data_IF_402807932568
#
_entry.id   IF_402807932568
#
_cell.length_a   1.000
_cell.length_b   1.000
_cell.length_c   1.000
_cell.angle_alpha   90.00
_cell.angle_beta   90.00
_cell.angle_gamma   90.00
#
_symmetry.space_group_name_H-M   'P 1'
#
loop_
_entity.id
_entity.type
_entity.pdbx_description
1 polymer ?
#
# COMPACT_ATOMS: atom_id res chain seq x y z
N UNK A 1 -57.50 56.58 21.68
CA UNK A 1 -57.25 55.43 22.86
C UNK A 1 -56.22 54.45 21.10
N UNK A 2 -55.19 54.48 21.34
CA UNK A 2 -54.77 53.65 20.31
C UNK A 2 -53.89 52.40 20.86
N UNK A 3 -54.03 51.33 20.77
CA UNK A 3 -53.81 49.93 21.14
C UNK A 3 -52.66 49.38 20.26
N UNK A 4 -51.57 49.56 21.14
CA UNK A 4 -50.22 49.02 20.51
C UNK A 4 -50.07 47.53 20.80
N UNK A 5 -49.97 46.61 19.66
CA UNK A 5 -49.52 45.46 20.23
C UNK A 5 -48.13 45.23 20.21
N UNK A 6 -47.73 44.36 20.93
CA UNK A 6 -46.01 44.21 20.98
C UNK A 6 -46.38 42.80 20.39
N UNK A 7 -45.32 43.06 19.52
CA UNK A 7 -44.50 41.75 18.35
C UNK A 7 -43.84 41.22 19.54
N UNK A 8 -43.52 39.94 20.36
CA UNK A 8 -42.85 39.22 20.70
C UNK A 8 -42.58 38.59 19.69
N UNK A 9 -40.91 39.20 19.14
CA UNK A 9 -39.47 38.15 18.45
C UNK A 9 -39.38 37.17 19.27
N UNK A 10 -39.43 36.08 18.55
CA UNK A 10 -39.48 34.45 18.76
C UNK A 10 -37.78 34.61 18.24
N UNK A 11 -36.88 34.41 19.26
CA UNK A 11 -35.61 34.31 18.92
C UNK A 11 -35.42 32.84 18.13
N UNK A 12 -34.95 32.96 16.89
CA UNK A 12 -34.80 31.35 16.65
C UNK A 12 -33.37 31.28 16.86
N UNK A 13 -33.28 29.97 17.63
CA UNK A 13 -31.60 29.65 17.89
C UNK A 13 -31.35 28.84 16.61
N UNK A 14 -30.44 29.61 15.80
CA UNK A 14 -30.31 28.89 14.41
C UNK A 14 -28.94 27.83 15.34
N UNK A 15 -30.19 26.56 15.03
CA UNK A 15 -29.31 24.91 15.39
C UNK A 15 -28.47 24.58 14.56
N UNK A 16 -26.73 24.51 14.71
CA UNK A 16 -26.00 24.23 13.47
C UNK A 16 -26.35 23.16 12.91
N UNK A 17 -25.85 23.64 11.20
CA UNK A 17 -26.35 22.80 10.36
C UNK A 17 -26.19 20.84 10.91
N UNK A 18 -27.29 20.45 10.44
CA UNK A 18 -27.42 18.36 10.90
C UNK A 18 -26.01 18.30 10.82
N UNK A 19 -25.76 18.28 9.48
CA UNK A 19 -24.21 17.57 9.43
C UNK A 19 -23.09 17.98 10.60
N UNK A 20 -23.32 18.98 11.27
CA UNK A 20 -22.26 18.90 11.68
C UNK A 20 -22.60 18.50 13.42
N UNK A 21 -23.42 17.99 13.57
CA UNK A 21 -23.97 17.05 14.71
C UNK A 21 -22.52 15.79 15.20
N UNK A 22 -22.16 15.97 16.25
CA UNK A 22 -21.88 14.30 16.43
C UNK A 22 -22.15 13.57 16.63
N UNK A 23 -22.08 12.17 15.86
CA UNK A 23 -22.62 10.97 16.37
C UNK A 23 -22.14 9.87 17.29
N UNK A 24 -20.82 9.99 17.39
CA UNK A 24 -19.57 9.01 18.26
C UNK A 24 -19.42 9.78 19.90
N UNK A 25 -19.53 9.46 20.44
CA UNK A 25 -18.85 10.11 21.76
C UNK A 25 -17.50 10.93 21.92
N UNK A 26 -16.77 9.90 21.22
CA UNK A 26 -15.21 10.29 21.00
C UNK A 26 -15.16 11.23 19.57
N UNK A 27 -15.85 11.65 19.14
CA UNK A 27 -15.87 12.39 17.49
C UNK A 27 -15.56 14.44 18.05
N UNK A 28 -14.34 14.32 17.27
CA UNK A 28 -13.60 15.97 17.98
C UNK A 28 -14.32 16.66 16.91
N UNK A 29 -13.94 18.13 17.04
CA UNK A 29 -14.03 19.06 16.25
C UNK A 29 -14.17 18.57 14.87
N UNK A 30 -15.14 18.83 13.83
CA UNK A 30 -14.69 18.71 12.63
C UNK A 30 -13.45 19.62 12.18
N UNK A 31 -13.53 20.90 12.65
CA UNK A 31 -12.14 21.78 12.36
C UNK A 31 -11.78 22.77 13.23
N UNK A 32 -10.48 22.33 12.67
CA UNK A 32 -9.52 22.56 14.28
C UNK A 32 -8.56 24.43 13.49
N UNK A 33 -8.92 25.20 14.59
CA UNK A 33 -8.10 26.31 14.35
C UNK A 33 -5.98 26.28 15.12
N UNK A 34 -5.72 25.54 14.34
CA UNK A 34 -4.18 25.67 14.58
C UNK A 34 -3.99 26.91 15.99
N UNK A 35 -2.76 26.47 16.76
CA UNK A 35 -2.20 27.24 17.75
C UNK A 35 -0.89 27.45 17.68
N UNK A 36 0.36 27.85 18.61
CA UNK A 36 1.37 27.98 18.53
C UNK A 36 1.24 26.59 19.61
N UNK A 37 2.53 25.91 19.03
CA UNK A 37 2.90 24.40 20.17
C UNK A 37 4.00 25.09 21.14
N UNK A 38 4.13 23.79 22.21
CA UNK A 38 4.73 24.25 22.86
C UNK A 38 5.80 22.93 23.26
N UNK A 39 7.01 23.13 23.90
CA UNK A 39 7.96 21.59 24.07
C UNK A 39 7.50 20.71 24.78
N UNK A 40 6.28 20.99 25.85
CA UNK A 40 5.50 20.29 26.72
C UNK A 40 4.16 19.93 25.50
N UNK A 41 4.94 18.06 25.39
CA UNK A 41 3.45 17.60 24.32
C UNK A 41 1.90 17.96 24.75
N UNK A 42 1.31 18.47 24.62
CA UNK A 42 0.26 18.48 24.91
C UNK A 42 -1.34 18.20 23.98
N UNK A 43 -2.08 18.43 24.55
CA UNK A 43 -3.31 17.81 23.76
C UNK A 43 -3.61 18.78 22.47
N UNK A 44 -3.50 19.98 22.63
CA UNK A 44 -3.24 21.42 21.69
C UNK A 44 -2.37 21.07 20.73
N UNK A 45 -1.73 20.78 20.72
CA UNK A 45 0.06 20.36 20.02
C UNK A 45 -0.52 19.00 19.44
N UNK A 46 -0.79 18.27 19.29
CA UNK A 46 -1.14 16.88 19.07
C UNK A 46 -2.52 17.18 17.78
N UNK A 47 -3.47 17.73 18.46
CA UNK A 47 -4.61 18.76 17.67
C UNK A 47 -3.98 19.35 16.47
N UNK A 48 -3.30 20.03 16.84
CA UNK A 48 -3.06 20.85 15.77
C UNK A 48 -1.98 20.79 14.76
N UNK A 49 -1.11 19.97 15.34
CA UNK A 49 -0.40 19.21 13.81
C UNK A 49 -1.25 17.68 13.29
N UNK A 50 -2.37 17.23 14.06
CA UNK A 50 -2.62 16.21 13.50
C UNK A 50 -3.57 16.92 12.32
N UNK A 51 -4.69 18.01 12.69
CA UNK A 51 -5.58 18.39 11.90
C UNK A 51 -4.72 19.15 10.55
N UNK A 52 -3.31 19.26 10.85
CA UNK A 52 -3.16 20.08 9.78
C UNK A 52 -1.87 18.98 8.77
N UNK A 53 -1.48 17.86 8.91
CA UNK A 53 -0.69 16.95 8.22
C UNK A 53 -2.29 15.94 8.03
N UNK A 54 -3.70 15.55 8.18
CA UNK A 54 -4.19 15.18 8.07
C UNK A 54 -5.07 15.68 7.34
N UNK A 55 -4.80 17.20 6.99
CA UNK A 55 -5.96 17.81 6.41
C UNK A 55 -6.50 17.12 4.81
N UNK A 56 -7.34 17.59 4.51
CA UNK A 56 -8.63 17.30 2.87
C UNK A 56 -7.11 17.96 1.82
N UNK A 57 -6.39 19.22 2.42
CA UNK A 57 -5.47 19.59 1.46
C UNK A 57 -4.16 18.83 1.15
N UNK A 58 -3.68 17.71 2.16
CA UNK A 58 -3.07 17.02 1.65
C UNK A 58 -3.30 15.65 1.23
N UNK A 59 -4.71 15.97 0.44
CA UNK A 59 -4.91 14.74 -0.39
C UNK A 59 -4.82 13.37 0.08
N UNK A 60 -4.63 13.14 1.56
CA UNK A 60 -4.44 11.64 1.62
C UNK A 60 -2.75 11.29 1.51
N UNK A 61 -2.28 12.06 1.19
CA UNK A 61 -0.55 11.84 0.74
C UNK A 61 0.02 11.01 0.87
N UNK A 62 -0.85 10.55 -0.66
CA UNK A 62 0.23 9.73 -1.61
C UNK A 62 1.14 9.61 -1.75
N UNK A 63 2.65 8.49 -2.04
CA UNK A 63 3.59 8.98 -2.31
C UNK A 63 3.96 9.59 -3.38
N UNK A 64 4.49 10.79 -3.78
CA UNK A 64 5.00 10.88 -5.16
C UNK A 64 3.90 11.73 -5.77
N UNK A 65 2.73 12.44 -5.10
CA UNK A 65 0.87 12.99 -4.96
C UNK A 65 2.22 14.41 -4.76
N UNK A 66 1.29 15.31 -4.80
CA UNK A 66 1.20 16.96 -4.61
C UNK A 66 0.71 16.84 -3.60
N UNK A 67 0.12 16.61 -2.52
CA UNK A 67 -0.20 16.21 -0.76
C UNK A 67 0.91 15.55 0.13
N UNK A 68 1.44 14.33 -0.70
CA UNK A 68 2.73 13.99 -0.03
C UNK A 68 3.80 14.87 0.17
N UNK A 69 4.19 15.80 -1.59
CA UNK A 69 4.74 16.52 -1.26
C UNK A 69 4.75 17.98 -0.42
N UNK A 70 3.42 18.20 -0.27
CA UNK A 70 3.00 19.33 0.79
C UNK A 70 3.78 18.89 2.04
N UNK A 71 3.11 17.63 2.41
CA UNK A 71 3.58 17.59 4.03
C UNK A 71 4.49 16.81 4.28
N UNK A 72 5.73 16.52 3.47
CA UNK A 72 7.19 16.42 3.29
C UNK A 72 7.62 17.57 3.74
N UNK A 73 7.12 18.96 2.96
CA UNK A 73 7.45 20.59 3.18
C UNK A 73 7.50 20.71 4.45
N UNK A 74 6.21 20.38 5.14
CA UNK A 74 5.32 20.99 5.82
C UNK A 74 6.30 20.63 7.55
N UNK A 75 6.64 19.47 7.05
CA UNK A 75 7.92 18.42 8.17
C UNK A 75 8.75 19.03 8.20
N UNK A 76 9.57 19.58 6.99
CA UNK A 76 11.16 19.77 6.77
C UNK A 76 10.93 21.70 7.80
N UNK A 77 9.61 22.11 7.12
CA UNK A 77 9.56 23.81 7.61
C UNK A 77 9.20 23.55 9.41
N UNK A 78 8.64 22.80 9.99
CA UNK A 78 8.76 22.51 11.17
C UNK A 78 10.16 21.88 11.80
N UNK A 79 11.24 21.14 11.45
CA UNK A 79 12.14 20.75 11.87
C UNK A 79 13.03 22.42 11.60
N UNK A 80 13.26 22.82 10.40
CA UNK A 80 13.74 24.64 10.19
C UNK A 80 13.04 25.49 11.69
N UNK A 81 12.05 25.40 11.60
CA UNK A 81 11.62 26.49 12.77
C UNK A 81 12.21 25.99 14.09
N UNK A 82 12.55 24.74 14.61
CA UNK A 82 12.99 24.27 15.18
C UNK A 82 14.60 24.02 15.88
N UNK A 83 15.31 24.72 14.60
CA UNK A 83 16.56 24.60 14.47
C UNK A 83 17.51 23.15 14.26
N UNK A 84 16.47 22.45 13.71
CA UNK A 84 17.71 20.97 13.67
C UNK A 84 18.07 21.38 12.66
N UNK A 85 19.41 20.84 12.25
CA UNK A 85 20.24 20.74 10.87
C UNK A 85 19.20 19.50 9.89
N UNK A 86 19.50 20.11 8.85
CA UNK A 86 18.98 19.32 7.36
C UNK A 86 20.15 18.50 7.48
N UNK A 87 19.78 16.78 7.53
CA UNK A 87 20.57 15.80 6.80
C UNK A 87 19.96 14.96 6.02
N UNK A 88 19.30 15.35 5.10
CA UNK A 88 19.24 14.84 3.69
C UNK A 88 19.97 15.37 2.48
N UNK A 89 19.86 15.31 1.50
CA UNK A 89 20.79 15.23 0.08
C UNK A 89 21.09 16.43 0.12
N UNK A 90 22.24 17.05 -0.34
CA UNK A 90 22.61 18.68 -0.59
C UNK A 90 22.89 19.36 0.34
N UNK A 91 22.88 19.28 1.78
CA UNK A 91 22.37 20.21 2.34
C UNK A 91 21.03 20.58 2.59
N UNK A 92 19.61 19.72 1.89
CA UNK A 92 18.94 19.88 2.58
C UNK A 92 17.85 19.08 3.57
N UNK A 93 16.70 19.13 3.90
CA UNK A 93 16.07 18.45 4.29
C UNK A 93 15.40 17.05 4.09
N UNK A 94 15.93 17.30 2.54
CA UNK A 94 14.98 15.85 1.51
C UNK A 94 16.26 14.86 1.01
N UNK A 95 15.66 13.57 0.81
CA UNK A 95 16.20 12.50 0.28
C UNK A 95 15.42 11.90 -0.85
N UNK A 96 15.44 12.19 -1.93
CA UNK A 96 14.61 11.86 -3.48
C UNK A 96 14.63 10.60 -3.69
N UNK A 97 13.44 9.59 -3.39
CA UNK A 97 13.70 8.32 -4.14
C UNK A 97 12.85 8.45 -5.68
N UNK A 98 14.02 7.56 -6.23
CA UNK A 98 13.24 7.32 -7.86
C UNK A 98 12.26 7.00 -8.38
N UNK A 99 11.29 7.38 -7.29
CA UNK A 99 10.17 6.69 -7.35
C UNK A 99 9.48 7.30 -8.83
N UNK A 100 8.06 6.43 -9.10
CA UNK A 100 8.14 6.84 -11.04
C UNK A 100 6.72 5.02 -10.70
N UNK A 101 6.18 5.13 -11.98
CA UNK A 101 5.84 3.67 -12.58
C UNK A 101 5.95 3.01 -14.08
N UNK A 102 5.37 2.21 -14.21
CA UNK A 102 5.72 1.77 -15.53
C UNK A 102 4.36 1.95 -16.31
N UNK A 103 4.52 2.26 -17.15
CA UNK A 103 3.12 2.22 -18.13
C UNK A 103 3.58 1.59 -19.41
N UNK A 104 2.70 1.24 -20.08
CA UNK A 104 2.45 0.76 -21.60
C UNK A 104 2.62 1.36 -22.42
N UNK A 105 3.04 1.64 -23.16
CA UNK A 105 3.93 2.28 -24.45
C UNK A 105 3.49 1.27 -25.86
N UNK A 106 2.97 2.85 -26.67
CA UNK A 106 2.90 2.20 -28.71
C UNK A 106 1.46 1.30 -28.47
N UNK A 107 1.62 0.46 -29.25
CA UNK A 107 0.03 -0.32 -29.54
C UNK A 107 -0.18 -0.92 -28.52
N UNK A 108 -1.39 -1.26 -28.55
CA UNK A 108 -2.49 -2.14 -27.43
C UNK A 108 -1.71 -3.25 -27.59
N UNK A 109 -1.57 -4.02 -26.17
CA UNK A 109 -0.97 -5.21 -25.94
C UNK A 109 -1.95 -6.32 -26.53
N UNK A 110 -1.29 -7.23 -26.95
CA UNK A 110 -1.92 -8.60 -28.11
C UNK A 110 -1.12 -9.99 -27.65
N UNK A 111 -2.05 -10.64 -27.26
CA UNK A 111 -1.39 -12.10 -27.13
C UNK A 111 -2.28 -13.14 -28.41
N UNK A 112 -1.61 -13.76 -28.67
CA UNK A 112 -2.32 -14.86 -30.02
C UNK A 112 -1.94 -16.17 -29.44
N UNK A 113 -2.90 -17.17 -29.27
CA UNK A 113 -2.54 -18.37 -28.76
C UNK A 113 -3.35 -19.18 -30.09
N UNK A 114 -2.37 -19.96 -30.90
CA UNK A 114 -2.80 -20.66 -32.55
C UNK A 114 -3.04 -19.56 -33.38
N UNK A 115 -4.24 -19.32 -33.82
CA UNK A 115 -4.79 -18.66 -34.79
C UNK A 115 -6.11 -17.44 -33.90
N UNK A 116 -6.00 -17.12 -32.61
CA UNK A 116 -6.71 -16.41 -31.74
C UNK A 116 -6.15 -15.36 -31.10
N UNK A 117 -6.65 -14.58 -31.73
CA UNK A 117 -5.64 -13.16 -31.02
C UNK A 117 -6.67 -12.81 -29.56
N UNK A 118 -6.60 -12.63 -28.16
CA UNK A 118 -6.84 -12.11 -27.07
C UNK A 118 -6.40 -10.44 -26.59
N UNK A 119 -8.17 -9.79 -26.43
CA UNK A 119 -8.01 -8.94 -25.98
C UNK A 119 -7.20 -8.53 -24.32
N UNK A 120 -6.26 -7.90 -24.13
CA UNK A 120 -6.08 -7.69 -22.87
C UNK A 120 -6.99 -7.28 -22.33
N UNK A 121 -7.19 -7.36 -20.68
CA UNK A 121 -7.88 -7.02 -19.44
C UNK A 121 -8.86 -8.00 -19.16
N UNK A 122 -9.42 -9.05 -20.65
CA UNK A 122 -10.40 -10.12 -19.99
C UNK A 122 -10.00 -11.21 -20.16
N UNK A 123 -9.00 -11.90 -20.31
CA UNK A 123 -8.37 -13.49 -20.80
C UNK A 123 -7.13 -13.44 -20.20
N UNK A 124 -6.40 -12.39 -20.46
CA UNK A 124 -4.90 -12.08 -20.19
C UNK A 124 -4.66 -10.84 -19.94
N UNK A 125 -3.67 -10.67 -19.32
CA UNK A 125 -3.35 -9.18 -18.58
C UNK A 125 -1.00 -9.23 -18.90
N UNK A 126 -0.68 -8.32 -19.93
CA UNK A 126 0.61 -8.11 -19.78
C UNK A 126 1.29 -7.65 -17.95
N UNK A 127 2.25 -8.65 -17.48
CA UNK A 127 2.76 -7.79 -16.36
C UNK A 127 3.71 -7.24 -16.58
N UNK A 128 4.11 -5.94 -15.66
CA UNK A 128 4.88 -4.55 -15.68
C UNK A 128 6.40 -5.47 -14.85
N UNK A 129 7.31 -5.08 -15.48
CA UNK A 129 8.85 -5.22 -14.62
C UNK A 129 8.47 -5.35 -13.15
N UNK A 130 9.05 -6.42 -12.66
CA UNK A 130 9.01 -6.65 -11.20
C UNK A 130 10.23 -7.90 -10.85
N UNK A 131 10.23 -7.55 -9.50
CA UNK A 131 11.10 -8.51 -8.87
C UNK A 131 10.81 -10.34 -8.48
N UNK A 132 9.47 -10.00 -8.26
CA UNK A 132 8.68 -11.25 -8.02
C UNK A 132 8.50 -12.07 -9.18
N UNK A 133 7.86 -11.63 -9.91
CA UNK A 133 7.82 -12.66 -11.28
C UNK A 133 8.97 -12.75 -12.09
N UNK A 134 9.97 -11.60 -11.66
CA UNK A 134 11.23 -11.79 -12.74
C UNK A 134 10.97 -11.26 -14.14
N UNK A 135 9.51 -10.54 -14.66
CA UNK A 135 9.13 -9.82 -15.98
C UNK A 135 9.87 -9.08 -16.41
N UNK A 136 10.56 -8.96 -17.55
CA UNK A 136 10.96 -8.01 -18.26
C UNK A 136 10.10 -6.81 -19.04
N UNK A 137 10.77 -5.84 -19.36
CA UNK A 137 9.49 -4.64 -19.73
C UNK A 137 9.20 -4.67 -21.02
N UNK A 138 9.46 -5.83 -21.89
CA UNK A 138 8.73 -5.86 -23.03
C UNK A 138 8.92 -7.35 -23.82
N UNK A 139 7.52 -7.70 -25.00
CA UNK A 139 7.72 -8.96 -25.45
C UNK A 139 7.34 -8.55 -26.87
N UNK A 140 8.09 -9.40 -27.21
CA UNK A 140 8.43 -9.24 -29.41
C UNK A 140 8.47 -11.16 -29.27
N UNK A 141 7.35 -12.09 -28.75
CA UNK A 141 7.40 -13.18 -29.24
C UNK A 141 6.23 -13.43 -30.51
N UNK A 142 7.13 -14.53 -31.45
CA UNK A 142 6.40 -14.37 -32.54
C UNK A 142 6.34 -16.07 -32.71
N UNK A 143 5.14 -16.68 -32.74
CA UNK A 143 5.23 -17.95 -32.74
C UNK A 143 5.46 -19.20 -32.01
N UNK A 144 6.07 -18.49 -30.84
CA UNK A 144 6.97 -19.02 -29.73
C UNK A 144 6.35 -20.69 -29.01
N UNK A 145 6.97 -21.20 -29.15
CA UNK A 145 6.24 -22.93 -28.30
C UNK A 145 6.00 -23.04 -27.34
N UNK A 146 5.15 -23.33 -26.24
CA UNK A 146 4.35 -23.34 -25.19
C UNK A 146 4.81 -24.55 -24.35
N UNK A 147 5.34 -24.39 -23.07
CA UNK A 147 5.90 -25.89 -22.08
C UNK A 147 5.20 -25.67 -20.85
N UNK A 148 4.74 -26.20 -20.43
CA UNK A 148 4.19 -26.60 -18.89
C UNK A 148 5.47 -26.43 -18.03
N UNK A 149 5.50 -26.13 -16.93
CA UNK A 149 6.69 -26.06 -16.11
C UNK A 149 6.04 -26.02 -14.39
N UNK A 150 4.56 -26.50 -13.85
CA UNK A 150 4.38 -26.72 -12.83
C UNK A 150 3.51 -25.42 -11.89
N UNK A 151 3.45 -25.59 -10.38
CA UNK A 151 3.27 -24.46 -9.88
C UNK A 151 4.48 -23.30 -10.00
N UNK A 152 4.08 -21.82 -9.48
CA UNK A 152 4.74 -21.07 -9.28
C UNK A 152 5.06 -20.75 -8.04
N UNK A 153 6.86 -20.88 -7.58
CA UNK A 153 7.51 -21.16 -6.99
C UNK A 153 7.87 -22.04 -5.79
N UNK A 154 7.24 -23.47 -6.88
CA UNK A 154 7.77 -24.58 -6.40
C UNK A 154 9.03 -24.99 -6.84
N UNK A 155 10.28 -24.82 -5.71
CA UNK A 155 11.40 -25.10 -6.10
C UNK A 155 11.90 -26.19 -6.16
N UNK A 156 11.13 -27.45 -5.76
CA UNK A 156 11.35 -28.77 -5.83
C UNK A 156 11.56 -29.14 -7.40
N UNK A 157 10.81 -28.50 -7.90
CA UNK A 157 10.62 -29.35 -9.61
C UNK A 157 12.08 -27.91 -10.32
N UNK A 158 13.40 -28.71 -11.12
CA UNK A 158 14.17 -28.22 -11.90
C UNK A 158 13.94 -28.13 -12.86
N UNK A 159 13.38 -27.06 -13.94
CA UNK A 159 13.15 -26.65 -15.57
C UNK A 159 14.71 -27.32 -15.97
N UNK A 160 14.54 -28.30 -16.79
CA UNK A 160 15.45 -28.58 -17.86
C UNK A 160 15.79 -27.81 -18.98
N UNK A 161 16.97 -27.00 -19.22
CA UNK A 161 17.07 -25.96 -20.14
C UNK A 161 16.68 -26.35 -21.61
N UNK A 162 17.37 -27.92 -21.89
CA UNK A 162 17.15 -28.20 -23.21
C UNK A 162 15.59 -28.28 -23.34
N UNK A 163 14.53 -28.59 -22.70
CA UNK A 163 13.16 -28.29 -22.71
C UNK A 163 12.40 -27.20 -22.76
N UNK A 164 13.10 -25.80 -22.18
CA UNK A 164 12.51 -24.83 -22.05
C UNK A 164 13.49 -23.64 -22.76
N UNK A 165 14.63 -23.52 -23.19
CA UNK A 165 15.23 -22.63 -23.49
C UNK A 165 14.65 -21.94 -24.77
N UNK A 166 14.10 -20.76 -24.96
CA UNK A 166 13.70 -19.94 -26.01
C UNK A 166 12.19 -20.60 -25.89
N UNK A 167 11.37 -20.78 -24.97
CA UNK A 167 10.66 -21.22 -24.91
C UNK A 167 9.06 -20.68 -24.25
N UNK A 168 8.28 -20.60 -23.99
CA UNK A 168 7.34 -19.66 -22.62
C UNK A 168 7.04 -20.96 -21.96
N UNK A 169 7.22 -20.12 -20.97
CA UNK A 169 7.13 -21.18 -19.60
C UNK A 169 5.62 -21.19 -19.08
N UNK A 170 4.94 -21.66 -18.52
CA UNK A 170 3.50 -21.81 -18.21
C UNK A 170 3.65 -22.41 -16.50
N UNK A 171 3.08 -21.63 -15.25
CA UNK A 171 3.07 -22.05 -14.18
C UNK A 171 1.70 -21.94 -14.34
N UNK A 172 1.20 -23.02 -12.96
CA UNK A 172 -0.01 -22.48 -12.14
C UNK A 172 0.40 -21.77 -11.14
N UNK A 173 -0.54 -20.79 -10.69
CA UNK A 173 -0.31 -19.54 -9.76
C UNK A 173 0.54 -18.64 -10.58
N UNK A 174 0.89 -17.79 -9.67
CA UNK A 174 1.70 -16.49 -9.94
C UNK A 174 2.18 -15.60 -8.82
N UNK A 175 2.92 -15.25 -9.12
CA UNK A 175 3.49 -13.64 -7.77
C UNK A 175 2.05 -12.62 -7.70
N UNK A 176 1.82 -12.86 -6.52
CA UNK A 176 1.03 -11.77 -6.04
C UNK A 176 0.66 -10.66 -6.61
N UNK A 177 -0.23 -10.16 -7.17
CA UNK A 177 -0.31 -8.92 -7.44
C UNK A 177 -0.89 -8.05 -6.44
N UNK A 178 -0.05 -6.70 -6.07
CA UNK A 178 -0.28 -5.73 -4.92
C UNK A 178 -1.66 -5.53 -4.90
N UNK A 179 -2.41 -5.76 -4.26
CA UNK A 179 -4.26 -5.21 -4.28
C UNK A 179 -5.45 -6.41 -5.09
N UNK A 180 -4.70 -7.37 -5.78
CA UNK A 180 -5.83 -8.57 -5.60
C UNK A 180 -6.07 -9.55 -4.33
N UNK A 181 -6.98 -9.34 -3.95
CA UNK A 181 -7.89 -9.55 -3.06
C UNK A 181 -7.81 -11.39 -3.82
N UNK A 182 -7.29 -12.33 -2.72
CA UNK A 182 -7.09 -13.93 -3.15
C UNK A 182 -8.73 -14.08 -3.74
N UNK A 183 -8.71 -14.82 -4.80
CA UNK A 183 -9.98 -14.35 -5.24
C UNK A 183 -10.68 -16.06 -4.69
N UNK A 184 -11.22 -15.93 -3.97
CA UNK A 184 -12.72 -17.39 -3.57
C UNK A 184 -12.38 -18.12 -2.44
N UNK A 185 -11.82 -17.37 -1.59
CA UNK A 185 -11.94 -18.00 0.51
C UNK A 185 -12.86 -16.72 0.81
N UNK A 186 -14.47 -17.07 0.88
CA UNK A 186 -14.75 -16.08 1.77
C UNK A 186 -13.76 -15.49 3.41
N UNK A 187 -14.50 -14.32 3.55
CA UNK A 187 -13.39 -13.61 4.65
C UNK A 187 -13.88 -14.54 5.47
N UNK A 188 -13.36 -14.81 6.63
CA UNK A 188 -13.60 -15.69 7.71
C UNK A 188 -15.01 -15.08 8.38
N UNK A 189 -15.17 -15.65 9.15
CA UNK A 189 -16.61 -15.38 10.40
C UNK A 189 -15.27 -14.38 11.31
N UNK A 190 -16.11 -13.31 12.05
CA UNK A 190 -16.07 -12.61 12.83
C UNK A 190 -15.65 -13.65 14.17
N UNK A 191 -16.68 -13.99 14.24
CA UNK A 191 -16.94 -15.14 15.57
C UNK A 191 -15.53 -16.12 15.20
N UNK A 192 -15.05 -16.58 14.32
CA UNK A 192 -13.96 -17.51 14.58
C UNK A 192 -12.22 -17.02 14.98
N UNK A 193 -12.38 -15.26 14.82
CA UNK A 193 -10.86 -14.54 15.17
C UNK A 193 -10.48 -15.04 16.17
N UNK A 194 -9.22 -15.06 16.53
CA UNK A 194 -8.38 -15.18 18.11
C UNK A 194 -8.20 -13.97 18.41
N UNK A 195 -8.19 -13.97 19.64
CA UNK A 195 -8.42 -12.47 20.45
C UNK A 195 -6.50 -12.23 20.03
N UNK A 196 -6.19 -11.36 19.07
CA UNK A 196 -4.98 -11.15 18.55
C UNK A 196 -4.26 -10.30 19.73
N UNK A 197 -4.07 -10.05 20.83
CA UNK A 197 -3.33 -9.84 21.66
C UNK A 197 -3.53 -10.97 22.87
N UNK A 198 -4.41 -12.10 23.07
CA UNK A 198 -3.91 -12.88 23.35
C UNK A 198 -2.63 -13.69 23.70
N UNK A 199 -1.88 -14.41 24.89
CA UNK A 199 -0.93 -14.75 24.82
C UNK A 199 -0.79 -15.82 23.79
N UNK A 200 -1.68 -16.61 23.49
CA UNK A 200 -1.65 -17.66 22.46
C UNK A 200 -1.83 -17.22 20.81
N UNK A 201 -2.05 -15.88 20.58
CA UNK A 201 -2.67 -15.56 19.68
C UNK A 201 -1.15 -15.54 18.36
N UNK A 202 -0.09 -15.69 18.70
CA UNK A 202 0.80 -15.79 17.75
C UNK A 202 0.99 -17.35 17.64
N UNK A 203 0.89 -17.77 18.84
CA UNK A 203 1.46 -19.24 18.72
C UNK A 203 0.15 -19.84 17.71
N UNK A 204 -1.19 -19.32 17.93
CA UNK A 204 -2.30 -20.11 17.29
C UNK A 204 -2.06 -19.79 15.76
N UNK A 205 -1.57 -18.66 15.13
CA UNK A 205 -1.64 -18.17 13.90
C UNK A 205 -0.67 -19.09 13.72
N UNK A 206 0.59 -19.07 13.96
CA UNK A 206 1.68 -20.20 13.37
C UNK A 206 1.14 -21.37 13.58
N UNK A 207 0.79 -22.11 14.35
CA UNK A 207 -0.29 -23.49 14.06
C UNK A 207 -1.06 -23.12 13.06
N UNK A 208 -2.19 -22.42 12.90
CA UNK A 208 -3.02 -22.27 11.99
C UNK A 208 -1.96 -22.21 10.48
N UNK A 209 -0.99 -21.65 10.02
CA UNK A 209 -0.30 -21.45 8.76
C UNK A 209 0.06 -23.11 8.33
N UNK A 210 0.77 -23.51 9.45
CA UNK A 210 1.44 -24.81 9.22
C UNK A 210 0.02 -25.47 9.28
N UNK A 211 -0.60 -26.08 9.58
CA UNK A 211 -2.23 -26.87 9.59
C UNK A 211 -2.60 -26.90 7.98
N UNK A 212 -2.82 -25.50 7.55
CA UNK A 212 -3.17 -24.73 6.41
C UNK A 212 -1.94 -25.62 5.25
N UNK A 213 -0.93 -25.26 5.66
CA UNK A 213 0.52 -25.55 4.37
C UNK A 213 0.33 -27.29 4.91
N UNK A 214 0.35 -27.97 5.90
CA UNK A 214 0.10 -29.37 6.10
C UNK A 214 -0.90 -30.48 5.48
N UNK A 215 -2.27 -29.43 5.22
CA UNK A 215 -3.67 -29.74 4.94
C UNK A 215 -3.32 -30.10 3.55
N UNK A 216 -2.86 -29.19 2.92
CA UNK A 216 -2.62 -28.54 1.49
C UNK A 216 -1.64 -29.32 0.46
N UNK A 217 -0.86 -30.19 1.50
CA UNK A 217 0.44 -30.99 0.67
C UNK A 217 1.47 -29.89 -0.09
N UNK A 218 0.94 -29.02 -0.09
CA UNK A 218 1.67 -27.45 -0.99
C UNK A 218 3.01 -27.76 0.27
N UNK A 219 4.01 -27.71 -0.42
CA UNK A 219 5.31 -26.98 0.73
C UNK A 219 5.04 -25.54 0.53
N UNK A 220 5.64 -24.56 1.19
CA UNK A 220 5.80 -22.88 1.13
C UNK A 220 5.96 -22.60 -0.23
N UNK A 221 5.51 -22.10 -1.38
CA UNK A 221 5.64 -21.41 -2.54
C UNK A 221 6.79 -20.44 -2.21
N UNK A 222 7.85 -20.62 -3.02
CA UNK A 222 9.13 -19.54 -2.61
C UNK A 222 8.05 -17.93 -3.41
N UNK A 223 8.44 -16.58 -2.72
CA UNK A 223 7.73 -15.61 -3.04
C UNK A 223 8.00 -15.37 -4.70
N UNK A 224 8.85 -16.10 -4.85
CA UNK A 224 9.85 -15.36 -6.65
C UNK A 224 10.13 -16.69 -6.86
N UNK A 225 10.19 -16.80 -8.49
CA UNK A 225 10.49 -17.76 -8.96
C UNK A 225 11.58 -17.43 -10.03
N UNK A 226 13.22 -17.87 -10.27
CA UNK A 226 13.64 -17.61 -10.93
C UNK A 226 14.00 -18.77 -12.24
N UNK A 227 13.39 -19.88 -11.95
CA UNK A 227 13.78 -21.54 -12.63
C UNK A 227 13.70 -20.77 -14.14
N UNK A 228 12.52 -20.74 -14.76
CA UNK A 228 12.26 -20.27 -15.94
C UNK A 228 13.38 -19.19 -16.66
N UNK A 229 13.81 -18.34 -15.65
CA UNK A 229 14.66 -17.42 -16.45
C UNK A 229 16.42 -18.34 -16.46
N UNK A 230 16.40 -19.26 -15.80
CA UNK A 230 17.61 -19.95 -15.35
C UNK A 230 17.77 -20.59 -16.59
N UNK A 231 16.62 -21.53 -17.08
CA UNK A 231 16.37 -22.76 -17.74
C UNK A 231 16.27 -21.79 -19.40
N UNK A 232 16.22 -20.51 -19.74
CA UNK A 232 16.52 -20.09 -21.07
C UNK A 232 14.93 -19.59 -21.23
N UNK A 233 14.06 -19.62 -20.88
CA UNK A 233 12.38 -19.02 -21.09
C UNK A 233 12.67 -17.96 -21.87
N UNK A 234 11.99 -17.93 -23.09
CA UNK A 234 11.81 -16.44 -23.52
C UNK A 234 10.74 -15.94 -23.49
N UNK A 235 9.53 -16.64 -22.46
CA UNK A 235 8.84 -15.45 -21.86
C UNK A 235 7.91 -16.88 -20.68
N UNK A 236 7.28 -16.01 -19.55
CA UNK A 236 6.45 -16.69 -18.70
C UNK A 236 4.83 -16.03 -18.79
N UNK A 237 3.67 -17.52 -18.17
CA UNK A 237 2.69 -16.90 -18.36
C UNK A 237 2.04 -17.62 -16.96
N UNK A 238 1.30 -16.92 -16.00
CA UNK A 238 0.96 -17.90 -15.29
C UNK A 238 -0.18 -17.82 -15.23
N UNK A 239 -1.01 -19.28 -15.05
CA UNK A 239 -2.26 -19.30 -14.79
C UNK A 239 -2.94 -18.84 -13.64
N UNK A 240 -3.71 -17.87 -13.70
CA UNK A 240 -4.29 -17.24 -12.44
C UNK A 240 -5.79 -16.29 -12.59
N UNK A 241 -6.53 -16.55 -11.44
CA UNK A 241 -7.97 -15.73 -12.13
C UNK A 241 -7.48 -14.10 -12.49
N UNK A 242 -8.83 -13.81 -13.08
CA UNK A 242 -8.66 -12.67 -13.34
C UNK A 242 -9.82 -12.11 -13.08
N UNK A 243 -10.22 -10.84 -12.37
CA UNK A 243 -10.86 -9.91 -12.11
C UNK A 243 -10.66 -8.59 -13.06
N UNK A 244 -11.93 -8.13 -12.67
CA UNK A 244 -12.03 -6.67 -13.34
C UNK A 244 -10.93 -6.14 -12.65
N UNK A 245 -10.68 -6.05 -11.44
CA UNK A 245 -9.89 -4.78 -10.25
C UNK A 245 -7.91 -5.83 -10.56
N UNK A 246 -7.93 -6.83 -10.59
CA UNK A 246 -6.75 -7.10 -10.87
C UNK A 246 -6.26 -6.75 -12.31
N UNK A 247 -6.95 -7.01 -13.36
CA UNK A 247 -6.76 -6.45 -14.89
C UNK A 247 -6.56 -4.62 -14.67
N UNK A 248 -7.76 -3.97 -13.66
CA UNK A 248 -6.91 -2.43 -13.93
C UNK A 248 -5.73 -2.47 -13.21
N UNK A 249 -5.75 -2.80 -12.42
CA UNK A 249 -4.48 -2.85 -11.08
C UNK A 249 -3.11 -2.91 -11.90
N UNK A 250 -3.01 -4.16 -13.44
CA UNK A 250 -1.89 -4.36 -13.92
C UNK A 250 -1.81 -3.49 -14.99
N UNK A 251 -3.18 -2.74 -15.68
CA UNK A 251 -3.20 -2.28 -17.10
C UNK A 251 -2.96 -0.97 -16.64
N UNK A 252 -3.10 -0.18 -15.51
CA UNK A 252 -2.56 1.12 -14.43
C UNK A 252 -1.72 1.18 -13.45
N UNK A 253 -0.40 0.12 -13.45
CA UNK A 253 0.55 0.20 -12.54
C UNK A 253 0.96 1.31 -11.38
N UNK A 254 0.38 0.66 -9.80
CA UNK A 254 0.72 1.49 -9.15
C UNK A 254 2.40 2.11 -9.20
N UNK A 255 2.75 2.94 -8.65
CA UNK A 255 3.60 3.59 -8.50
C UNK A 255 4.69 3.09 -8.01
N UNK A 256 5.92 3.04 -8.59
CA UNK A 256 6.89 1.70 -7.99
C UNK A 256 8.70 2.31 -7.81
N UNK A 257 9.67 1.93 -7.59
CA UNK A 257 10.71 2.20 -7.38
C UNK A 257 11.39 1.23 -8.75
N UNK A 258 12.34 1.92 -9.27
CA UNK A 258 13.14 1.51 -10.80
C UNK A 258 13.66 0.00 -10.29
N UNK A 259 13.34 -1.26 -11.27
CA UNK A 259 13.78 -2.51 -11.17
C UNK A 259 15.48 -2.67 -11.77
N UNK A 260 15.84 -3.09 -11.77
CA UNK A 260 17.25 -3.46 -12.26
C UNK A 260 17.50 -4.12 -13.54
N UNK A 261 18.26 -3.42 -14.37
CA UNK A 261 18.31 -3.56 -15.99
C UNK A 261 18.18 -4.96 -16.04
N UNK A 262 19.00 -5.90 -15.33
CA UNK A 262 18.66 -7.42 -15.69
C UNK A 262 17.74 -7.87 -15.57
N UNK A 263 16.28 -7.30 -14.77
CA UNK A 263 14.83 -7.69 -14.91
C UNK A 263 14.39 -6.81 -16.09
N UNK A 264 14.40 -5.46 -16.11
CA UNK A 264 14.00 -5.03 -17.73
C UNK A 264 13.92 -5.68 -18.84
N UNK A 265 15.08 -6.48 -18.68
CA UNK A 265 15.79 -7.63 -20.09
C UNK A 265 15.65 -8.30 -19.44
N UNK A 266 14.44 -9.01 -18.83
CA UNK A 266 13.96 -10.32 -18.29
C UNK A 266 12.80 -10.66 -19.30
N UNK A 267 12.97 -11.48 -19.38
CA UNK A 267 11.46 -12.62 -20.26
C UNK A 267 10.23 -11.93 -20.12
N UNK A 268 9.76 -11.45 -20.77
CA UNK A 268 8.11 -11.01 -20.50
C UNK A 268 7.54 -11.66 -19.95
N UNK A 269 6.46 -11.60 -19.00
CA UNK A 269 5.17 -12.07 -18.54
C UNK A 269 3.96 -11.58 -18.56
N UNK A 270 2.84 -12.97 -18.64
CA UNK A 270 1.82 -11.94 -18.42
C UNK A 270 0.99 -13.25 -18.01
N UNK A 271 -0.19 -13.18 -17.46
CA UNK A 271 -1.53 -13.49 -16.63
C UNK A 271 -2.15 -13.93 -17.64
N UNK A 272 -2.64 -15.46 -17.60
CA UNK A 272 -4.10 -15.54 -18.21
C UNK A 272 -4.88 -16.63 -17.42
N UNK A 273 -6.25 -16.56 -18.29
CA UNK A 273 -7.29 -16.95 -17.47
C UNK A 273 -7.29 -18.68 -17.72
N UNK A 274 -7.65 -19.92 -16.67
CA UNK A 274 -7.72 -21.07 -16.96
C UNK A 274 -8.49 -21.71 -18.55
N UNK A 275 -9.23 -20.87 -19.09
CA UNK A 275 -10.11 -20.87 -20.37
C UNK A 275 -8.20 -20.89 -21.29
N UNK A 276 -8.15 -20.05 -21.06
CA UNK A 276 -6.55 -19.75 -22.04
C UNK A 276 -5.47 -20.51 -21.66
N UNK A 277 -5.67 -21.48 -20.50
CA UNK A 277 -4.70 -22.20 -20.48
C UNK A 277 -4.89 -23.42 -20.98
N UNK A 278 -6.55 -23.82 -20.83
CA UNK A 278 -7.02 -25.51 -21.38
C UNK A 278 -7.13 -24.63 -23.11
N UNK A 279 -6.78 -23.63 -23.77
CA UNK A 279 -6.77 -23.35 -25.12
C UNK A 279 -5.66 -23.61 -25.14
N UNK A 280 -4.31 -23.66 -24.69
CA UNK A 280 -2.65 -23.45 -24.93
C UNK A 280 -2.98 -25.22 -24.97
N UNK A 281 -3.25 -25.79 -24.35
CA UNK A 281 -2.69 -27.23 -23.51
C UNK A 281 -3.27 -28.66 -24.59
N UNK A 282 -5.11 -27.92 -24.62
CA UNK A 282 -5.99 -28.99 -25.17
C UNK A 282 -6.55 -29.73 -24.09
N UNK A 283 -6.00 -29.24 -22.47
CA UNK A 283 -6.52 -30.19 -21.21
C UNK A 283 -6.36 -28.97 -20.57
N UNK A 284 -7.18 -29.64 -19.49
CA UNK A 284 -7.28 -28.11 -17.95
C UNK A 284 -6.02 -28.44 -16.92
N UNK A 285 -5.46 -27.57 -16.69
CA UNK A 285 -4.25 -27.00 -16.29
C UNK A 285 -3.81 -28.11 -14.97
N UNK A 286 -4.81 -28.72 -14.18
CA UNK A 286 -4.70 -29.34 -13.17
C UNK A 286 -4.57 -31.22 -13.31
N UNK A 287 -4.10 -31.61 -15.07
CA UNK A 287 -3.82 -32.18 -15.53
C UNK A 287 -2.58 -32.50 -15.95
N UNK A 288 -2.18 -31.45 -16.13
CA UNK A 288 -1.25 -30.91 -16.81
C UNK A 288 0.28 -31.45 -16.04
N UNK A 289 1.47 -32.15 -16.61
CA UNK A 289 2.53 -33.20 -16.13
C UNK A 289 3.72 -31.81 -16.82
N UNK A 290 4.46 -31.20 -15.62
CA UNK A 290 6.10 -30.59 -16.14
C UNK A 290 6.76 -31.19 -17.81
N UNK A 291 6.83 -30.16 -18.23
CA UNK A 291 7.11 -31.06 -19.99
C UNK A 291 6.16 -30.65 -20.84
N UNK A 292 4.66 -30.92 -20.59
CA UNK A 292 4.00 -31.08 -21.64
C UNK A 292 3.83 -29.63 -22.59
N UNK A 293 4.03 -30.24 -23.82
CA UNK A 293 4.11 -29.20 -24.91
C UNK A 293 2.29 -28.30 -24.94
N UNK A 294 2.22 -26.67 -25.20
CA UNK A 294 1.43 -26.24 -26.04
C UNK A 294 1.33 -25.95 -27.19
N UNK A 295 0.26 -25.38 -27.57
CA UNK A 295 0.40 -24.51 -29.06
C UNK A 295 1.12 -23.23 -29.20
N UNK A 296 1.58 -22.45 -30.11
CA UNK A 296 2.27 -21.69 -29.64
C UNK A 296 2.01 -20.24 -29.90
N UNK A 297 2.58 -19.38 -28.98
CA UNK A 297 2.37 -18.19 -28.69
C UNK A 297 2.60 -16.80 -29.91
N UNK A 298 2.04 -15.74 -29.84
CA UNK A 298 2.22 -14.58 -30.45
C UNK A 298 1.68 -13.85 -29.39
N UNK A 299 3.55 -12.61 -28.81
CA UNK A 299 2.67 -11.90 -28.07
C UNK A 299 4.05 -10.09 -28.07
N UNK A 300 3.14 -9.56 -27.96
CA UNK A 300 3.74 -8.01 -28.01
C UNK A 300 3.39 -7.14 -27.17
N UNK A 301 4.01 -6.50 -26.67
CA UNK A 301 3.93 -5.06 -25.66
C UNK A 301 5.32 -4.65 -25.67
N UNK A 302 4.90 -3.58 -24.54
CA UNK A 302 6.42 -3.12 -24.27
C UNK A 302 5.73 -1.88 -22.65
N UNK A 303 6.75 -1.96 -21.75
CA UNK A 303 6.44 -1.08 -20.53
C UNK A 303 7.73 0.08 -20.52
N UNK A 304 7.83 1.19 -20.07
CA UNK A 304 8.57 2.15 -20.14
C UNK A 304 8.55 3.05 -18.85
N UNK A 305 9.46 2.95 -18.17
CA UNK A 305 9.57 3.19 -16.75
C UNK A 305 9.76 5.16 -16.59
N UNK A 306 8.68 5.54 -15.72
CA UNK A 306 8.72 7.24 -15.88
C UNK A 306 8.59 7.75 -14.31
N UNK A 307 9.55 8.47 -14.15
CA UNK A 307 9.73 8.76 -12.61
C UNK A 307 8.61 9.86 -12.42
N UNK A 308 7.69 10.15 -10.75
CA UNK A 308 7.20 10.81 -10.78
C UNK A 308 7.16 11.98 -11.13
N UNK A 309 6.40 13.35 -11.71
CA UNK A 309 6.35 14.34 -11.81
C UNK A 309 6.38 14.90 -10.81
N UNK A 310 5.72 15.08 -9.44
CA UNK A 310 6.26 15.02 -7.90
C UNK A 310 6.61 13.97 -7.06
N UNK A 311 8.51 14.66 -6.74
CA UNK A 311 9.09 14.23 -6.04
C UNK A 311 8.56 13.34 -4.86
N UNK A 312 8.90 11.89 -4.35
CA UNK A 312 8.68 11.25 -3.49
C UNK A 312 9.94 11.45 -2.61
N UNK A 313 9.39 11.80 -1.39
CA UNK A 313 11.25 12.12 -0.52
C UNK A 313 11.19 12.24 1.03
N UNK A 314 12.27 11.30 1.31
CA UNK A 314 12.08 11.35 3.01
C UNK A 314 12.87 12.54 3.12
N UNK A 315 11.91 12.92 4.23
CA UNK A 315 13.00 14.58 5.41
C UNK A 315 13.55 14.03 6.88
N UNK A 316 14.40 14.66 6.67
CA UNK A 316 15.83 13.81 7.36
C UNK A 316 16.29 15.40 8.19
N UNK A 317 16.32 15.14 9.47
CA UNK A 317 16.75 16.23 10.45
C UNK A 317 17.68 16.07 11.58
N UNK A 318 18.99 16.47 12.06
CA UNK A 318 19.49 16.12 13.17
C UNK A 318 19.59 17.48 14.11
N UNK A 319 19.21 16.77 15.28
CA UNK A 319 19.19 17.80 16.79
C UNK A 319 20.98 17.25 16.82
N UNK A 320 21.45 18.45 17.43
CA UNK A 320 23.10 18.02 17.50
C UNK A 320 22.94 17.89 19.23
N UNK A 321 23.50 16.71 19.57
CA UNK A 321 24.03 16.67 21.16
C UNK A 321 24.79 17.89 22.06
N UNK A 322 24.38 18.04 23.21
CA UNK A 322 25.12 18.90 23.80
C UNK A 322 25.85 18.79 24.71
N UNK A 323 26.18 17.06 24.41
CA UNK A 323 27.68 16.57 25.79
C UNK A 323 28.77 16.78 24.20
N UNK A 324 30.07 17.18 24.39
CA UNK A 324 30.54 16.88 22.86
C UNK A 324 31.47 15.74 22.99
N UNK A 325 31.35 14.52 23.89
CA UNK A 325 31.83 13.28 24.04
C UNK A 325 30.74 12.10 23.23
N UNK A 326 29.67 12.81 23.55
CA UNK A 326 28.69 11.84 23.27
C UNK A 326 27.80 12.39 21.79
N UNK A 327 28.08 13.50 21.87
CA UNK A 327 27.56 14.35 20.40
C UNK A 327 27.48 13.57 18.76
N UNK A 328 28.91 12.46 19.31
CA UNK A 328 28.79 11.77 17.55
C UNK A 328 27.71 9.83 18.04
N UNK A 329 27.62 10.04 19.26
CA UNK A 329 26.32 8.62 18.63
C UNK A 329 24.80 9.55 19.00
N UNK A 330 24.65 8.80 17.97
CA UNK A 330 23.09 8.75 17.65
C UNK A 330 21.53 7.93 18.29
N UNK A 331 20.48 8.55 18.66
CA UNK A 331 19.65 7.99 18.64
C UNK A 331 18.60 8.33 17.87
N UNK A 332 18.18 7.49 16.57
CA UNK A 332 16.85 7.61 15.45
C UNK A 332 15.36 7.32 16.19
N UNK A 333 14.80 8.22 15.58
CA UNK A 333 13.26 8.34 15.90
C UNK A 333 12.94 8.80 14.24
N UNK A 334 11.83 7.47 14.26
CA UNK A 334 11.02 7.72 12.27
C UNK A 334 9.79 7.19 12.76
N UNK A 335 8.70 7.77 11.74
CA UNK A 335 7.15 7.64 12.09
C UNK A 335 7.29 7.36 9.77
N UNK A 336 6.12 7.42 9.37
CA UNK A 336 6.05 7.77 8.04
C UNK A 336 5.19 9.02 7.55
N UNK A 337 5.39 9.47 6.81
CA UNK A 337 3.97 10.25 6.54
C UNK A 337 3.56 10.35 5.14
N UNK A 338 3.61 9.06 4.45
CA UNK A 338 2.31 8.96 3.46
C UNK A 338 1.11 8.24 4.03
N UNK A 339 0.36 7.99 3.00
CA UNK A 339 -0.51 7.50 3.08
C UNK A 339 -1.46 6.91 1.74
N UNK A 340 -2.43 6.48 1.55
CA UNK A 340 -3.14 5.80 0.75
C UNK A 340 -4.08 6.35 -0.77
N UNK A 341 -3.86 8.40 -0.03
CA UNK A 341 -4.24 9.00 -1.33
C UNK A 341 -5.89 9.10 -1.17
N UNK A 342 -6.34 9.47 -2.27
CA UNK A 342 -7.34 9.30 -2.73
C UNK A 342 -8.12 8.11 -3.82
N UNK A 343 -9.63 7.75 -3.21
CA UNK A 343 -9.90 6.51 -3.76
C UNK A 343 -10.75 7.27 -5.06
N UNK A 344 -10.78 6.11 -6.03
CA UNK A 344 -12.18 6.23 -7.04
C UNK A 344 -13.41 6.85 -7.08
N UNK A 345 -13.97 5.74 -5.46
CA UNK A 345 -15.20 6.16 -4.77
C UNK A 345 -15.05 6.67 -3.32
N UNK A 346 -16.20 7.33 -3.05
CA UNK A 346 -16.55 8.17 -1.68
C UNK A 346 -16.73 6.82 -0.93
N UNK A 347 -16.32 6.73 0.09
CA UNK A 347 -16.93 5.78 1.06
C UNK A 347 -17.79 7.08 2.42
N UNK A 348 -18.58 5.92 2.71
CA UNK A 348 -19.37 6.60 4.04
C UNK A 348 -18.63 6.55 5.25
N UNK A 349 -17.91 7.53 6.10
CA UNK A 349 -17.35 7.30 6.89
C UNK A 349 -18.34 6.83 8.36
N UNK A 350 -19.41 7.25 8.55
CA UNK A 350 -20.03 6.92 9.78
C UNK A 350 -20.45 5.23 9.67
N UNK A 351 -20.42 4.71 8.08
CA UNK A 351 -21.02 3.62 7.93
C UNK A 351 -20.05 2.39 8.26
N UNK A 352 -18.28 3.08 7.54
CA UNK A 352 -16.98 2.41 7.98
C UNK A 352 -16.95 2.59 9.55
N UNK A 353 -16.84 3.27 10.03
CA UNK A 353 -16.83 3.71 11.56
C UNK A 353 -17.14 2.67 12.53
N UNK A 354 -19.21 2.53 12.09
CA UNK A 354 -19.49 1.07 12.59
C UNK A 354 -19.57 -0.04 12.33
N UNK A 355 -18.64 -0.27 11.40
CA UNK A 355 -18.39 -1.52 10.86
C UNK A 355 -16.91 -1.89 11.75
N UNK A 356 -16.07 -1.01 11.77
CA UNK A 356 -15.00 -1.02 12.00
C UNK A 356 -15.05 -1.29 14.19
N UNK A 357 -15.87 -0.73 14.49
CA UNK A 357 -16.27 -0.65 15.94
C UNK A 357 -16.39 -1.84 16.45
N UNK A 358 -17.11 -2.61 15.37
CA UNK A 358 -17.88 -4.14 15.54
C UNK A 358 -17.02 -4.77 15.46
N UNK A 359 -16.28 -5.05 14.02
CA UNK A 359 -15.72 -6.25 13.75
C UNK A 359 -13.96 -6.29 13.87
N UNK A 360 -13.55 -4.65 13.93
CA UNK A 360 -12.27 -4.13 14.95
C UNK A 360 -11.80 -4.09 15.47
N UNK A 361 -12.69 -4.24 16.93
CA UNK A 361 -12.05 -4.19 18.48
C UNK A 361 -11.36 -3.44 18.94
N UNK A 362 -10.08 -4.13 18.34
CA UNK A 362 -8.50 -3.88 18.52
C UNK A 362 -7.82 -3.15 17.61
N UNK A 363 -8.51 -2.99 16.65
CA UNK A 363 -7.87 -1.69 15.55
C UNK A 363 -7.89 -2.08 14.52
N UNK A 364 -6.99 -1.71 13.76
CA UNK A 364 -7.16 -1.33 12.09
C UNK A 364 -6.54 -2.65 11.62
N UNK A 365 -5.10 -2.86 12.65
CA UNK A 365 -4.58 -4.38 11.94
C UNK A 365 -5.58 -5.47 12.27
N UNK A 366 -6.38 -5.69 12.85
CA UNK A 366 -7.60 -6.83 12.74
C UNK A 366 -7.99 -7.32 11.55
N UNK A 367 -7.87 -8.42 11.53
CA UNK A 367 -7.79 -8.63 10.06
C UNK A 367 -9.34 -9.16 9.46
N UNK A 368 -9.93 -8.54 8.44
CA UNK A 368 -10.54 -8.66 7.40
C UNK A 368 -12.02 -9.89 7.90
N UNK A 369 -12.96 -9.54 8.08
CA UNK A 369 -13.91 -10.87 8.72
C UNK A 369 -15.27 -10.29 8.26
N UNK A 370 -15.80 -11.28 8.18
CA UNK A 370 -17.46 -11.34 7.66
C UNK A 370 -18.32 -11.26 9.23
N UNK A 371 -19.15 -10.50 9.23
CA UNK A 371 -20.00 -10.31 10.64
C UNK A 371 -20.95 -11.15 10.41
N UNK A 372 -21.30 -11.69 12.31
CA UNK A 372 -22.31 -12.68 12.24
C UNK A 372 -23.42 -11.87 12.08
N UNK A 373 -24.39 -12.71 12.02
CA UNK A 373 -26.24 -12.01 12.36
C UNK A 373 -26.38 -10.75 12.98
N UNK A 374 -25.83 -10.96 14.65
CA UNK A 374 -25.90 -10.54 15.65
C UNK A 374 -25.06 -9.06 15.34
N UNK A 375 -23.83 -9.07 14.99
CA UNK A 375 -23.07 -8.34 15.02
C UNK A 375 -23.21 -7.43 13.63
N UNK A 376 -23.80 -7.84 12.19
CA UNK A 376 -24.15 -7.18 11.60
C UNK A 376 -25.82 -6.43 12.11
N UNK A 377 -26.73 -6.94 12.60
CA UNK A 377 -27.57 -6.08 13.36
C UNK A 377 -26.94 -4.63 14.03
N UNK A 378 -25.83 -4.78 15.11
CA UNK A 378 -25.48 -3.84 15.71
C UNK A 378 -24.89 -2.80 14.57
N UNK A 379 -24.44 -3.30 14.11
CA UNK A 379 -23.74 -2.83 12.77
C UNK A 379 -24.97 -1.78 11.86
N UNK A 380 -26.02 -1.98 11.91
CA UNK A 380 -27.20 -1.31 11.16
C UNK A 380 -27.96 -0.65 12.19
N UNK A 381 -27.92 -1.08 13.39
CA UNK A 381 -28.20 0.15 14.52
C UNK A 381 -27.35 1.31 14.77
N UNK A 382 -26.26 0.58 14.78
CA UNK A 382 -25.46 2.09 14.85
C UNK A 382 -25.47 3.03 13.27
N UNK A 383 -25.25 2.08 12.39
CA UNK A 383 -25.58 3.42 11.13
C UNK A 383 -27.14 4.00 10.74
N UNK A 384 -28.06 3.18 11.29
CA UNK A 384 -29.86 3.79 11.76
C UNK A 384 -29.40 4.69 12.62
N UNK A 385 -28.89 4.74 13.42
CA UNK A 385 -28.76 6.19 14.60
C UNK A 385 -27.58 6.79 14.32
N UNK A 386 -26.90 7.00 13.51
CA UNK A 386 -26.14 8.03 13.08
C UNK A 386 -27.14 8.80 11.74
N UNK A 387 -27.48 7.82 11.43
CA UNK A 387 -28.70 8.72 10.42
C UNK A 387 -30.24 9.44 10.69
N UNK A 388 -30.13 9.01 11.97
CA UNK A 388 -31.02 10.15 12.70
C UNK A 388 -30.35 11.23 12.99
N UNK A 389 -29.06 11.64 13.12
CA UNK A 389 -28.37 12.86 13.85
C UNK A 389 -28.12 13.45 12.72
N UNK A 390 -27.52 12.51 11.53
CA UNK A 390 -26.55 13.70 9.96
C UNK A 390 -27.12 12.29 8.82
N UNK A 391 -26.97 13.13 8.39
CA UNK A 391 -26.47 12.35 6.27
C UNK A 391 -25.47 11.95 6.37
N UNK A 392 -25.23 10.67 5.44
CA UNK A 392 -24.07 10.25 5.25
C UNK A 392 -22.69 11.24 4.82
N UNK A 393 -22.04 10.93 5.33
CA UNK A 393 -20.31 11.95 5.39
C UNK A 393 -19.58 10.91 4.03
N UNK A 394 -19.88 11.57 3.03
CA UNK A 394 -19.42 10.40 2.12
C UNK A 394 -18.27 11.07 1.59
N UNK A 395 -16.71 10.78 1.82
CA UNK A 395 -15.64 11.37 1.23
C UNK A 395 -14.45 10.00 0.24
N UNK A 396 -13.84 10.88 -0.43
CA UNK A 396 -12.92 9.67 -1.23
C UNK A 396 -11.33 9.64 -0.78
N UNK A 397 -11.25 11.02 0.11
CA UNK A 397 -10.20 11.48 0.47
C UNK A 397 -9.73 10.33 1.40
N UNK A 398 -8.74 9.82 2.16
CA UNK A 398 -8.04 8.98 2.87
C UNK A 398 -6.90 9.78 3.22
N UNK A 399 -7.40 10.78 4.68
CA UNK A 399 -6.86 11.69 5.52
C UNK A 399 -5.86 10.54 6.23
N UNK A 400 -5.68 9.42 6.58
CA UNK A 400 -4.80 8.51 7.21
C UNK A 400 -4.01 9.43 8.59
N UNK A 401 -5.12 10.00 9.38
CA UNK A 401 -4.85 10.77 10.67
C UNK A 401 -4.17 9.89 11.69
N UNK A 402 -4.68 8.55 11.61
CA UNK A 402 -3.79 7.14 12.65
C UNK A 402 -2.39 6.85 11.85
N UNK A 403 -2.71 6.41 10.58
CA UNK A 403 -1.92 5.87 9.85
C UNK A 403 -1.32 6.57 8.80
N UNK A 404 0.04 7.12 8.67
CA UNK A 404 0.77 7.36 10.20
C UNK A 404 0.77 8.63 10.38
N UNK A 405 -0.20 9.56 10.44
CA UNK A 405 -0.46 10.63 10.99
C UNK A 405 -0.20 11.09 12.08
N UNK A 406 -0.56 10.11 12.98
CA UNK A 406 -0.14 10.30 14.60
C UNK A 406 1.48 9.88 14.88
N UNK A 407 2.01 9.17 14.07
CA UNK A 407 3.62 8.68 13.92
C UNK A 407 4.15 10.16 14.04
N UNK A 408 3.61 10.37 12.86
CA UNK A 408 4.21 11.87 11.91
C UNK A 408 4.36 12.93 13.41
N UNK A 409 2.76 12.97 13.81
CA UNK A 409 2.73 13.96 14.96
C UNK A 409 4.00 14.15 15.93
N UNK A 410 3.78 12.53 16.20
CA UNK A 410 4.74 12.31 17.52
C UNK A 410 6.19 12.34 17.05
N UNK A 411 6.58 12.05 15.88
CA UNK A 411 7.92 12.96 15.50
C UNK A 411 8.08 13.94 15.58
N UNK A 412 7.48 15.27 15.25
CA UNK A 412 7.92 16.25 15.20
C UNK A 412 6.95 16.76 16.81
N UNK A 413 6.55 16.36 17.60
CA UNK A 413 6.32 16.84 19.45
C UNK A 413 7.71 16.16 19.78
N UNK A 414 8.23 15.08 19.46
CA UNK A 414 9.59 15.01 20.25
C UNK A 414 10.53 15.60 19.67
N UNK A 415 10.12 16.28 18.63
CA UNK A 415 11.97 16.88 17.57
C UNK A 415 11.64 18.64 18.54
N UNK A 416 10.41 18.82 18.85
CA UNK A 416 10.70 19.97 19.55
C UNK A 416 10.92 19.97 20.80
N UNK A 417 10.31 18.82 21.53
CA UNK A 417 10.72 18.69 23.20
C UNK A 417 12.00 18.77 23.35
N UNK A 418 12.83 17.44 22.36
CA UNK A 418 14.18 17.55 22.69
C UNK A 418 14.66 18.50 22.20
N UNK A 419 14.51 19.80 21.18
CA UNK A 419 14.96 20.30 21.10
C UNK A 419 14.99 21.55 22.01
N UNK A 420 14.33 21.97 22.92
CA UNK A 420 14.63 22.39 24.37
C UNK A 420 15.25 22.15 25.57
N UNK A 421 15.11 20.67 25.43
CA UNK A 421 15.85 19.46 26.29
C UNK A 421 17.50 19.85 26.20
N UNK A 422 17.98 20.00 25.26
CA UNK A 422 19.36 19.13 24.19
C UNK A 422 20.25 18.48 25.36
N UNK A 423 19.86 17.32 24.81
CA UNK A 423 19.97 15.64 24.87
C UNK A 423 21.36 15.80 24.50
N UNK A 424 22.18 14.74 25.34
CA UNK A 424 23.60 14.41 25.71
C UNK A 424 24.10 14.22 24.34
N UNK A 425 23.58 13.00 23.67
CA UNK A 425 23.26 12.63 22.17
C UNK A 425 23.15 13.11 21.11
N UNK A 426 23.08 12.65 20.20
CA UNK A 426 22.49 13.72 18.79
C UNK A 426 21.26 13.01 18.76
N UNK A 427 20.48 13.28 17.86
CA UNK A 427 19.48 12.70 17.80
C UNK A 427 18.85 12.77 16.15
N UNK A 428 18.04 11.88 14.88
CA UNK A 428 18.14 12.00 13.97
C UNK A 428 17.05 11.45 13.81
N UNK A 429 15.86 12.40 13.26
CA UNK A 429 14.27 12.43 13.00
C UNK A 429 14.47 12.14 11.38
N UNK A 430 13.76 11.17 11.17
CA UNK A 430 13.57 10.48 9.31
C UNK A 430 11.70 10.53 9.19
N UNK A 431 11.46 11.08 8.51
CA UNK A 431 9.92 11.03 8.57
C UNK A 431 10.09 10.28 6.40
N UNK A 432 9.57 8.96 7.20
CA UNK A 432 9.70 8.10 5.44
C UNK A 432 8.49 8.44 4.60
N UNK A 433 8.47 8.58 3.27
CA UNK A 433 7.50 8.36 2.13
C UNK A 433 7.50 7.23 2.31
N UNK A 434 6.28 6.63 1.16
CA UNK A 434 6.25 5.25 0.63
C UNK A 434 5.90 3.71 1.46
N UNK A 435 5.59 3.71 2.64
CA UNK A 435 5.61 3.05 3.33
C UNK A 435 4.53 1.85 2.89
N UNK A 436 3.28 2.88 2.41
CA UNK A 436 2.58 2.23 1.99
C UNK A 436 2.30 1.47 0.99
N UNK A 437 3.29 1.91 -0.13
CA UNK A 437 4.04 1.47 -1.38
C UNK A 437 4.52 0.01 -0.95
N UNK A 438 5.27 -0.43 0.15
CA UNK A 438 5.93 -1.71 0.91
C UNK A 438 7.47 -0.82 1.67
N UNK A 439 7.02 0.03 2.10
CA UNK A 439 8.02 0.31 2.79
C UNK A 439 9.41 1.09 1.98
N UNK A 440 9.15 1.84 0.78
CA UNK A 440 10.11 2.32 -0.08
C UNK A 440 10.95 2.77 0.51
N UNK A 441 10.80 3.93 1.23
CA UNK A 441 11.71 5.49 1.95
C UNK A 441 12.74 4.65 2.98
N UNK A 442 11.63 3.99 4.05
CA UNK A 442 12.88 3.57 4.70
C UNK A 442 13.88 2.19 4.23
N UNK A 443 13.82 1.72 3.14
CA UNK A 443 14.71 0.95 2.80
C UNK A 443 15.62 1.45 1.62
N UNK A 444 15.07 2.45 0.99
CA UNK A 444 15.50 3.62 0.19
C UNK A 444 16.93 4.08 1.36
N UNK A 445 16.51 4.77 2.11
CA UNK A 445 17.09 5.42 3.67
C UNK A 445 18.16 4.38 4.26
N UNK A 446 17.94 3.26 4.40
CA UNK A 446 18.78 2.21 4.70
C UNK A 446 20.03 1.78 3.88
N UNK A 447 19.70 1.74 2.63
CA UNK A 447 20.47 1.19 1.18
C UNK A 447 21.61 2.56 0.72
N UNK A 448 20.99 3.79 1.09
CA UNK A 448 21.52 4.92 0.50
C UNK A 448 21.71 6.06 1.84
N UNK A 449 22.46 5.69 3.13
CA UNK A 449 22.09 6.35 4.26
C UNK A 449 22.77 8.12 3.77
N UNK A 450 22.26 8.80 3.88
CA UNK A 450 22.79 10.39 3.90
C UNK A 450 23.38 10.69 5.39
N UNK A 451 23.63 9.75 6.62
CA UNK A 451 24.25 9.86 7.77
C UNK A 451 24.98 8.70 7.95
N UNK A 452 25.73 8.46 8.99
CA UNK A 452 26.48 7.43 8.91
C UNK A 452 25.73 6.75 10.08
N UNK A 453 24.90 5.51 9.93
CA UNK A 453 24.47 4.94 10.38
C UNK A 453 24.62 3.72 11.25
N UNK A 454 25.89 3.34 11.33
CA UNK A 454 26.95 2.57 11.84
C UNK A 454 26.83 3.46 13.49
N UNK A 455 27.16 4.77 13.54
CA UNK A 455 26.88 5.67 14.47
C UNK A 455 25.21 5.71 15.44
N UNK A 456 24.56 4.96 14.76
CA UNK A 456 22.96 4.52 15.54
C UNK A 456 22.88 4.34 16.69
N UNK A 457 22.99 4.35 17.76
CA UNK A 457 23.08 3.39 19.14
C UNK A 457 22.05 3.06 19.68
#
# INVERSE_FOLDING_TARGET
MTSAASVSAVSAQQTAPRADRPVWPDEGPRTWTPRATEPAITPNDLRTRLYQIADDSMQGRNIGSPGDFEATAYIADVFRRLGLQPAGENGTYFQDLPYGAFALQGPAPRLTVGKKTLAAGARWIPLAPDAASGSGASSNLRNVPVVFAGHFGDTSVVLDPARFRGKVAVFIGGPRVPGAQGSGAAAPSCASLPNRFGADAAIADDARIRASQKASGVRPLARRDERARAAGAAGVLFVEPIDAFAAAAVLHPRGTMPVRDSLIAGPPAAVIDSVTAHQLFGKPAGELSVGDAGVAVTATWRYSFSVSATPARNVIAILRGSDPTRASEYVLISAHNDHVGVRSEAVDHDSLRAVNMVTRPQGANDPVCRPTPEQQHEIDSLIAHARSIRPPRRDSIMNGADDDGSGTVLLLEAAEKFASEHPARSMIFVSHTGEEAGLLGSKWFTDHPTIALDSVA
#
